data_IF_214687957458
#
_entry.id   IF_214687957458
#
_cell.length_a   1.000
_cell.length_b   1.000
_cell.length_c   1.000
_cell.angle_alpha   90.00
_cell.angle_beta   90.00
_cell.angle_gamma   90.00
#
_symmetry.space_group_name_H-M   'P 1'
#
loop_
_entity.id
_entity.type
_entity.pdbx_description
1 polymer ?
#
# COMPACT_ATOMS: atom_id res chain seq x y z
N UNK A 1 48.41 -2.98 25.84
CA UNK A 1 47.13 -3.97 25.87
C UNK A 1 45.51 -2.87 25.71
N UNK A 2 45.72 -2.04 26.08
CA UNK A 2 44.21 -1.04 26.24
C UNK A 2 44.13 -0.17 25.35
N UNK A 3 44.94 0.10 24.40
CA UNK A 3 44.61 1.10 23.05
C UNK A 3 43.95 0.41 22.04
N UNK A 4 43.83 -1.38 21.85
CA UNK A 4 43.49 -1.81 20.98
C UNK A 4 42.02 -1.82 20.91
N UNK A 5 41.43 -1.83 21.85
CA UNK A 5 39.56 -1.91 22.40
C UNK A 5 39.01 -0.39 21.87
N UNK A 6 39.70 0.48 21.97
CA UNK A 6 38.97 1.78 21.28
C UNK A 6 38.79 2.47 20.15
N UNK A 7 39.68 1.51 19.17
CA UNK A 7 39.70 1.49 17.58
C UNK A 7 38.62 0.36 17.08
N UNK A 8 37.85 -0.04 17.78
CA UNK A 8 37.48 -1.68 17.43
C UNK A 8 35.95 -1.04 17.83
N UNK A 9 35.98 -0.31 18.35
CA UNK A 9 34.60 0.19 19.22
C UNK A 9 34.08 1.69 18.31
N UNK A 10 35.25 2.21 17.78
CA UNK A 10 34.45 3.06 16.78
C UNK A 10 34.23 3.39 15.43
N UNK A 11 34.48 1.76 14.80
CA UNK A 11 34.46 1.31 13.61
C UNK A 11 33.00 0.64 13.50
N UNK A 12 32.40 0.09 14.54
CA UNK A 12 31.22 0.15 14.78
C UNK A 12 30.11 0.86 14.96
N UNK A 13 30.26 1.75 15.13
CA UNK A 13 29.73 3.19 15.04
C UNK A 13 29.23 3.83 14.05
N UNK A 14 30.12 3.99 13.42
CA UNK A 14 30.09 4.82 11.84
C UNK A 14 29.23 3.94 10.77
N UNK A 15 28.68 2.44 11.56
CA UNK A 15 27.84 1.83 10.31
C UNK A 15 26.39 1.80 10.57
N UNK A 16 25.44 2.40 11.63
CA UNK A 16 24.70 2.66 12.08
C UNK A 16 24.18 4.12 11.56
N UNK A 17 24.70 4.68 10.72
CA UNK A 17 23.96 5.95 10.04
C UNK A 17 23.51 6.18 8.83
N UNK A 18 23.74 5.08 8.21
CA UNK A 18 22.74 4.85 6.88
C UNK A 18 21.23 5.36 7.30
N UNK A 19 20.81 6.54 7.76
CA UNK A 19 20.10 6.55 7.84
C UNK A 19 19.32 7.07 6.32
N UNK A 20 18.16 5.78 6.29
CA UNK A 20 17.68 6.25 5.05
C UNK A 20 16.89 7.35 4.71
N UNK A 21 17.94 8.85 4.32
CA UNK A 21 17.05 9.78 3.46
C UNK A 21 15.61 9.61 2.57
N UNK A 22 15.14 10.06 3.54
CA UNK A 22 13.35 9.96 3.28
C UNK A 22 13.79 11.20 1.86
N UNK A 23 13.71 10.71 0.78
CA UNK A 23 13.57 12.20 -0.22
C UNK A 23 12.30 12.53 -0.15
N UNK A 24 12.09 13.83 0.15
CA UNK A 24 11.04 14.44 0.19
C UNK A 24 10.79 15.14 -1.60
N UNK A 25 10.90 14.22 -2.17
CA UNK A 25 11.12 14.52 -3.58
C UNK A 25 9.62 14.07 -4.37
N UNK A 26 9.20 14.87 -4.85
CA UNK A 26 8.08 14.67 -6.12
C UNK A 26 8.53 12.82 -6.91
N UNK A 27 8.41 12.19 -6.62
CA UNK A 27 8.67 10.96 -7.68
C UNK A 27 8.45 11.08 -8.99
N UNK A 28 9.39 10.91 -9.62
CA UNK A 28 9.84 11.22 -11.04
C UNK A 28 8.60 10.06 -11.74
N UNK A 29 8.13 10.24 -13.21
CA UNK A 29 7.02 9.54 -14.13
C UNK A 29 7.89 8.40 -13.98
N UNK A 30 8.81 8.05 -14.12
CA UNK A 30 9.82 7.00 -14.70
C UNK A 30 9.81 5.92 -13.57
N UNK A 31 10.14 6.78 -12.56
CA UNK A 31 10.02 5.72 -11.33
C UNK A 31 8.37 5.52 -10.64
N UNK A 32 8.00 6.01 -10.61
CA UNK A 32 5.99 6.05 -10.68
C UNK A 32 5.73 4.43 -11.55
N UNK A 33 6.00 4.53 -12.39
CA UNK A 33 5.89 3.32 -13.49
C UNK A 33 6.57 2.05 -13.39
N UNK A 34 8.10 2.33 -12.84
CA UNK A 34 8.70 0.90 -12.80
C UNK A 34 8.56 0.31 -11.56
N UNK A 35 7.81 1.58 -10.44
CA UNK A 35 7.14 1.31 -9.01
C UNK A 35 5.87 0.25 -9.47
N UNK A 36 5.00 0.94 -9.92
CA UNK A 36 3.93 0.36 -10.62
C UNK A 36 3.98 -1.30 -11.31
N UNK A 37 4.91 -1.34 -12.59
CA UNK A 37 5.62 -2.30 -13.17
C UNK A 37 5.44 -3.20 -12.27
N UNK A 38 5.92 -3.20 -10.70
CA UNK A 38 6.93 -4.39 -10.10
C UNK A 38 5.49 -4.55 -9.03
N UNK A 39 5.16 -3.78 -8.75
CA UNK A 39 3.33 -3.97 -7.88
C UNK A 39 2.46 -4.91 -9.01
N UNK A 40 2.12 -5.01 -10.21
CA UNK A 40 1.33 -5.55 -11.01
C UNK A 40 2.32 -7.05 -11.13
N UNK A 41 3.37 -7.28 -11.68
CA UNK A 41 4.18 -8.10 -11.50
C UNK A 41 4.30 -9.31 -10.48
N UNK A 42 4.29 -8.97 -8.99
CA UNK A 42 4.22 -9.37 -7.54
C UNK A 42 2.81 -9.85 -7.61
N UNK A 43 1.62 -9.30 -7.97
CA UNK A 43 0.29 -9.61 -8.28
C UNK A 43 -0.33 -10.45 -9.26
N UNK A 44 0.92 -11.00 -10.07
CA UNK A 44 0.41 -11.24 -11.68
C UNK A 44 -0.62 -12.22 -11.53
N UNK A 45 -0.18 -13.37 -9.98
CA UNK A 45 -1.19 -14.76 -10.33
C UNK A 45 -2.02 -14.06 -9.63
N UNK A 46 -2.60 -13.02 -8.56
CA UNK A 46 -4.07 -13.04 -8.39
C UNK A 46 -4.63 -12.08 -9.51
N UNK A 47 -4.06 -11.95 -10.28
CA UNK A 47 -4.80 -10.59 -11.30
C UNK A 47 -5.43 -11.79 -12.61
N UNK A 48 -4.43 -12.77 -13.27
CA UNK A 48 -4.86 -13.55 -13.95
C UNK A 48 -5.68 -14.45 -14.06
N UNK A 49 -6.04 -15.15 -12.18
CA UNK A 49 -7.83 -15.67 -11.81
C UNK A 49 -8.69 -14.72 -11.56
N UNK A 50 -8.61 -13.65 -11.73
CA UNK A 50 -9.56 -12.64 -11.37
C UNK A 50 -11.04 -12.67 -12.27
N UNK A 51 -11.57 -13.07 -11.14
CA UNK A 51 -13.39 -13.10 -11.77
C UNK A 51 -13.86 -12.21 -10.71
N UNK A 52 -14.24 -10.71 -12.17
CA UNK A 52 -15.40 -9.47 -11.83
C UNK A 52 -16.53 -10.00 -9.92
N UNK A 53 -16.30 -9.10 -9.05
CA UNK A 53 -17.05 -8.80 -8.32
C UNK A 53 -18.51 -8.45 -8.28
N UNK A 54 -19.44 -9.10 -8.77
CA UNK A 54 -20.94 -8.07 -7.92
C UNK A 54 -20.84 -7.60 -6.60
N UNK A 55 -21.64 -6.77 -6.21
CA UNK A 55 -21.93 -6.17 -5.19
C UNK A 55 -22.43 -6.95 -3.87
N UNK A 56 -22.97 -8.02 -4.21
CA UNK A 56 -23.16 -9.23 -3.37
C UNK A 56 -21.68 -10.30 -3.17
N UNK A 57 -21.54 -10.81 -4.19
CA UNK A 57 -19.75 -11.07 -3.84
C UNK A 57 -19.08 -10.45 -3.39
N UNK A 58 -18.53 -8.89 -3.30
CA UNK A 58 -17.68 -8.53 -2.65
C UNK A 58 -18.65 -7.94 -1.37
N UNK A 59 -19.28 -7.96 -0.80
CA UNK A 59 -19.94 -8.08 0.32
C UNK A 59 -19.66 -9.30 1.36
N UNK A 60 -19.80 -10.04 0.82
CA UNK A 60 -19.56 -11.90 0.96
C UNK A 60 -17.84 -12.01 1.34
N UNK A 61 -17.11 -11.81 0.29
CA UNK A 61 -15.78 -11.33 0.43
C UNK A 61 -15.32 -11.09 1.61
N UNK A 62 -15.79 -9.70 1.83
CA UNK A 62 -15.38 -8.60 2.98
C UNK A 62 -15.84 -8.48 3.97
N UNK A 63 -17.02 -9.00 4.23
CA UNK A 63 -17.75 -8.72 5.20
C UNK A 63 -17.10 -9.16 6.86
N UNK A 64 -16.57 -10.13 6.46
CA UNK A 64 -15.62 -10.49 7.88
C UNK A 64 -14.70 -9.83 8.33
N UNK A 65 -13.84 -8.85 7.61
CA UNK A 65 -12.83 -7.66 8.29
C UNK A 65 -13.68 -7.11 8.50
N UNK A 66 -14.55 -6.65 7.58
CA UNK A 66 -15.39 -5.21 7.81
C UNK A 66 -16.23 -5.29 9.54
N UNK A 67 -16.77 -6.30 10.13
CA UNK A 67 -17.52 -6.75 11.26
C UNK A 67 -16.11 -6.76 12.11
N UNK A 68 -14.86 -7.62 12.18
CA UNK A 68 -13.35 -7.18 12.65
C UNK A 68 -13.61 -5.52 13.14
N UNK A 69 -13.24 -4.63 11.96
CA UNK A 69 -12.66 -3.34 12.34
C UNK A 69 -13.98 -2.88 13.02
N UNK A 70 -15.51 -2.81 13.11
CA UNK A 70 -16.38 -2.75 13.83
C UNK A 70 -16.28 -2.62 15.39
N UNK A 71 -15.45 -4.07 15.49
CA UNK A 71 -15.29 -4.59 16.75
C UNK A 71 -14.48 -3.29 17.22
N UNK A 72 -13.24 -3.30 16.80
CA UNK A 72 -12.42 -2.22 17.05
C UNK A 72 -12.37 -0.63 16.88
N UNK A 73 -12.94 -0.43 16.23
CA UNK A 73 -13.01 0.78 15.85
C UNK A 73 -14.44 1.52 16.37
N UNK A 74 -15.46 0.53 16.13
CA UNK A 74 -16.53 1.20 16.44
C UNK A 74 -17.48 1.71 15.60
N UNK A 75 -17.13 1.57 13.82
CA UNK A 75 -17.57 1.95 12.81
C UNK A 75 -18.44 0.84 11.95
N UNK A 76 -19.60 1.10 11.99
CA UNK A 76 -20.51 0.09 11.54
C UNK A 76 -20.33 -0.43 10.58
N UNK A 77 -20.07 -1.91 10.14
CA UNK A 77 -19.82 -2.90 9.02
C UNK A 77 -20.42 -2.44 7.93
N UNK A 78 -21.64 -1.94 7.68
CA UNK A 78 -22.22 -1.68 6.39
C UNK A 78 -21.72 -0.01 5.85
N UNK A 79 -21.58 0.69 6.51
CA UNK A 79 -21.00 1.75 6.49
C UNK A 79 -19.44 1.40 5.49
N UNK A 80 -18.64 1.11 6.18
CA UNK A 80 -17.40 0.05 5.80
C UNK A 80 -17.51 -0.79 4.45
N UNK A 81 -18.33 -1.45 3.92
CA UNK A 81 -18.68 -1.77 3.12
C UNK A 81 -19.61 -1.26 1.75
N UNK A 82 -19.69 -0.39 2.15
CA UNK A 82 -20.63 0.28 1.59
C UNK A 82 -19.90 0.87 1.06
N UNK A 83 -18.61 2.09 1.20
CA UNK A 83 -17.77 2.99 0.67
C UNK A 83 -17.10 2.18 0.45
N UNK A 84 -16.28 0.82 0.71
CA UNK A 84 -15.56 0.02 -0.35
C UNK A 84 -16.16 -0.54 -1.10
N UNK A 85 -17.49 -0.76 -1.47
CA UNK A 85 -18.51 -1.06 -2.77
C UNK A 85 -18.07 0.36 -3.84
N UNK A 86 -18.60 1.34 -3.19
CA UNK A 86 -18.74 2.63 -3.99
C UNK A 86 -17.38 3.18 -4.68
N UNK A 87 -16.43 3.07 -3.56
CA UNK A 87 -15.15 3.88 -3.73
C UNK A 87 -14.30 2.73 -4.55
N UNK A 88 -14.45 1.56 -4.90
CA UNK A 88 -13.39 0.72 -5.80
C UNK A 88 -14.05 -0.12 -6.87
N UNK A 89 -15.54 0.51 -7.01
CA UNK A 89 -16.54 -0.06 -7.87
C UNK A 89 -16.76 -1.59 -7.83
N UNK A 90 -17.25 -1.66 -6.51
CA UNK A 90 -17.26 -3.31 -6.28
C UNK A 90 -16.17 -3.86 -5.99
N UNK A 91 -14.65 -3.34 -5.97
CA UNK A 91 -13.40 -4.35 -5.89
C UNK A 91 -12.69 -4.38 -7.36
N UNK A 92 -13.68 -4.02 -8.07
CA UNK A 92 -13.31 -4.23 -9.50
C UNK A 92 -12.39 -3.53 -10.52
N UNK A 93 -12.23 -2.35 -9.61
CA UNK A 93 -11.43 -0.48 -9.71
C UNK A 93 -9.73 -1.13 -10.03
N UNK A 94 -9.24 -0.38 -10.27
CA UNK A 94 -7.46 -0.62 -11.06
C UNK A 94 -6.84 -0.75 -9.65
N UNK A 95 -6.71 0.36 -8.71
CA UNK A 95 -6.16 0.35 -7.45
C UNK A 95 -6.83 -0.84 -6.25
N UNK A 96 -8.21 -1.41 -6.39
CA UNK A 96 -8.45 -2.17 -5.59
C UNK A 96 -7.87 -3.55 -6.12
N UNK A 97 -7.91 -3.66 -7.37
CA UNK A 97 -7.34 -4.68 -8.02
C UNK A 97 -5.90 -5.00 -7.81
N UNK A 98 -5.29 -3.86 -8.31
CA UNK A 98 -3.76 -3.97 -8.36
C UNK A 98 -3.11 -4.00 -7.01
N UNK A 99 -3.54 -2.98 -6.15
CA UNK A 99 -2.90 -2.29 -5.28
C UNK A 99 -3.57 -2.96 -3.88
N UNK A 100 -4.27 -3.24 -3.81
CA UNK A 100 -5.46 -3.88 -2.85
C UNK A 100 -6.09 -2.62 -2.03
N UNK A 101 -6.04 -1.59 -2.79
CA UNK A 101 -6.80 -0.24 -2.17
C UNK A 101 -7.97 0.07 -2.26
N UNK A 102 -9.15 -0.12 -1.24
CA UNK A 102 -10.40 -0.24 -1.84
C UNK A 102 -10.49 1.28 -1.77
N UNK A 103 -10.52 2.04 -0.90
CA UNK A 103 -10.60 2.91 -0.17
C UNK A 103 -9.76 4.56 -1.00
N UNK A 104 -9.00 4.12 -2.06
CA UNK A 104 -8.16 5.24 -2.52
C UNK A 104 -7.32 6.00 -1.06
N UNK A 105 -6.93 5.49 -0.08
CA UNK A 105 -6.45 5.54 0.91
C UNK A 105 -4.48 6.16 -0.08
N UNK A 106 -4.31 7.43 0.35
CA UNK A 106 -2.79 8.06 -0.49
C UNK A 106 -1.86 7.82 0.50
N UNK A 107 -0.88 7.44 0.17
CA UNK A 107 0.53 7.22 1.40
C UNK A 107 1.05 8.30 1.82
N UNK A 108 1.20 8.44 3.26
CA UNK A 108 1.53 9.85 3.51
C UNK A 108 3.28 9.60 4.08
N UNK A 109 3.81 10.44 4.26
CA UNK A 109 5.40 10.63 4.86
C UNK A 109 5.69 9.22 6.27
N UNK A 110 5.01 8.91 7.14
CA UNK A 110 5.09 7.47 7.60
C UNK A 110 4.57 6.28 6.90
N UNK A 111 4.23 6.04 5.91
CA UNK A 111 3.95 4.63 5.03
C UNK A 111 5.28 4.14 4.56
N UNK A 112 5.33 3.02 4.89
CA UNK A 112 6.44 2.27 4.87
C UNK A 112 6.73 1.14 3.72
N UNK A 113 5.64 1.12 3.32
CA UNK A 113 5.08 -0.27 2.36
C UNK A 113 5.25 0.43 0.83
N UNK A 114 5.31 -0.27 0.21
CA UNK A 114 4.96 -0.09 -1.72
C UNK A 114 3.63 0.85 -2.07
N UNK A 115 4.33 2.22 -2.59
CA UNK A 115 3.11 2.92 -2.77
C UNK A 115 2.49 2.48 -4.81
N UNK A 116 1.06 2.64 -4.59
CA UNK A 116 1.04 2.99 -6.44
C UNK A 116 1.05 4.15 -6.81
N UNK A 117 0.69 4.35 -7.92
CA UNK A 117 0.92 5.98 -8.48
C UNK A 117 0.27 5.74 -9.54
N UNK A 118 -0.63 6.58 -9.48
CA UNK A 118 -2.05 6.67 -10.59
C UNK A 118 -2.20 8.52 -10.50
N UNK A 119 -2.26 8.60 -11.89
CA UNK A 119 -2.87 10.06 -12.28
C UNK A 119 -4.44 10.06 -12.27
N UNK A 120 -4.69 10.65 -11.27
CA UNK A 120 -6.25 11.03 -10.67
C UNK A 120 -7.08 12.49 -12.38
N UNK A 121 -5.83 13.06 -12.86
CA UNK A 121 -6.62 13.95 -14.10
C UNK A 121 -5.88 13.34 -15.06
N UNK A 122 -6.78 13.17 -16.11
CA UNK A 122 -7.07 12.85 -17.45
C UNK A 122 -6.55 14.53 -17.87
N UNK A 123 -5.89 14.70 -18.07
CA UNK A 123 -5.26 16.05 -18.78
C UNK A 123 -5.79 15.61 -20.16
N UNK A 124 -6.34 15.77 -20.92
CA UNK A 124 -6.56 15.82 -22.10
C UNK A 124 -6.83 17.09 -22.36
#
# INVERSE_FOLDING_TARGET
>A
MRKSIYFSLLSLSALLLSSCAVHNGLISNREARQNNQSIQKSNSESIAGYTPYTSLTYIDRFKAIAIQEMNLYGIPASITLAQGLFESGSGNGELARVANNHFGIKCNNEWKGKGYYKDDDNHN
#
